data_IF_681462100638
#
_entry.id   IF_681462100638
#
_cell.length_a   1.000
_cell.length_b   1.000
_cell.length_c   1.000
_cell.angle_alpha   90.00
_cell.angle_beta   90.00
_cell.angle_gamma   90.00
#
_symmetry.space_group_name_H-M   'P 1'
#
loop_
_entity.id
_entity.type
_entity.pdbx_description
1 polymer ?
#
# COMPACT_ATOMS: atom_id res chain seq x y z
N UNK A 1 -4.15 -4.18 -18.89
CA UNK A 1 -3.09 -3.27 -18.69
C UNK A 1 -3.48 -2.05 -19.23
N UNK A 2 -4.66 -1.92 -18.42
CA UNK A 2 -5.57 -0.28 -19.51
C UNK A 2 -5.13 1.13 -18.82
N UNK A 3 -4.39 1.79 -20.53
CA UNK A 3 -4.33 2.96 -19.93
C UNK A 3 -5.59 4.10 -19.61
N UNK A 4 -5.69 4.79 -18.49
CA UNK A 4 -6.21 6.00 -18.08
C UNK A 4 -5.98 7.42 -18.83
N UNK A 5 -6.85 7.34 -19.78
CA UNK A 5 -6.82 8.79 -19.96
C UNK A 5 -6.93 10.51 -18.81
N UNK A 6 -5.79 10.68 -18.86
CA UNK A 6 -6.45 11.86 -18.09
C UNK A 6 -6.48 13.00 -19.17
N UNK A 7 -7.77 13.64 -18.83
CA UNK A 7 -8.07 14.64 -19.34
C UNK A 7 -7.28 15.87 -19.78
N UNK A 8 -7.05 16.05 -21.01
CA UNK A 8 -6.26 17.64 -21.82
C UNK A 8 -7.72 17.93 -21.67
N UNK A 9 -6.39 19.58 -21.05
CA UNK A 9 -7.03 20.76 -21.20
C UNK A 9 -7.06 21.23 -22.37
N UNK A 10 -8.05 20.94 -22.92
CA UNK A 10 -8.24 21.60 -24.64
C UNK A 10 -8.29 23.42 -23.97
N UNK A 11 -7.52 24.02 -24.69
CA UNK A 11 -7.33 25.39 -25.22
C UNK A 11 -8.68 25.30 -26.19
N UNK A 12 -9.06 26.52 -26.47
CA UNK A 12 -9.90 26.70 -27.81
C UNK A 12 -9.37 26.99 -28.66
N UNK A 13 -8.87 26.64 -29.98
CA UNK A 13 -8.73 26.91 -31.54
C UNK A 13 -9.87 26.86 -32.26
N UNK A 14 -10.28 28.01 -33.01
CA UNK A 14 -11.28 28.47 -33.90
C UNK A 14 -10.80 27.94 -35.25
N UNK A 15 -11.15 27.16 -35.83
CA UNK A 15 -10.91 27.29 -37.62
C UNK A 15 -12.39 26.29 -38.43
N UNK A 16 -13.40 27.34 -39.02
CA UNK A 16 -14.33 27.40 -39.79
C UNK A 16 -13.86 26.28 -40.66
N UNK A 17 -15.35 25.59 -41.49
CA UNK A 17 -15.51 25.60 -42.90
C UNK A 17 -15.51 24.29 -43.62
N UNK A 18 -16.56 23.92 -44.27
CA UNK A 18 -17.00 23.08 -44.83
C UNK A 18 -18.31 22.24 -44.89
N UNK A 19 -18.94 21.99 -45.98
CA UNK A 19 -20.57 21.62 -45.66
C UNK A 19 -20.29 20.21 -46.43
N UNK A 20 -21.72 19.51 -46.64
CA UNK A 20 -22.15 18.27 -47.12
C UNK A 20 -22.08 16.75 -46.59
N UNK A 21 -22.39 15.96 -45.60
CA UNK A 21 -23.03 14.84 -46.82
C UNK A 21 -24.38 14.12 -46.14
N UNK A 22 -25.54 14.73 -46.58
CA UNK A 22 -26.37 13.64 -46.14
C UNK A 22 -26.44 11.79 -45.74
N UNK A 23 -26.12 11.75 -44.75
CA UNK A 23 -26.72 10.08 -44.59
C UNK A 23 -27.48 9.59 -42.88
N UNK A 24 -28.66 9.62 -44.00
CA UNK A 24 -29.70 9.28 -42.48
C UNK A 24 -29.87 8.03 -42.10
N UNK A 25 -28.76 7.33 -41.62
CA UNK A 25 -28.68 5.95 -41.03
C UNK A 25 -27.39 5.97 -39.92
N UNK A 26 -27.72 6.70 -39.02
CA UNK A 26 -27.16 6.01 -38.01
C UNK A 26 -27.02 7.10 -37.24
N UNK A 27 -28.38 6.93 -36.09
CA UNK A 27 -28.09 7.31 -34.52
C UNK A 27 -28.01 6.58 -33.61
N UNK A 28 -28.61 4.79 -33.95
CA UNK A 28 -28.67 4.10 -33.41
C UNK A 28 -27.35 3.45 -32.39
N UNK A 29 -26.16 3.10 -33.59
CA UNK A 29 -25.11 2.03 -33.43
C UNK A 29 -24.35 3.16 -32.43
N UNK A 30 -23.97 4.44 -32.82
CA UNK A 30 -23.20 5.31 -32.20
C UNK A 30 -23.87 5.75 -30.72
N UNK A 31 -25.03 5.86 -30.26
CA UNK A 31 -25.60 6.03 -29.04
C UNK A 31 -25.26 5.01 -28.68
N UNK A 32 -25.46 3.56 -28.80
CA UNK A 32 -25.17 2.11 -28.36
C UNK A 32 -23.97 1.79 -28.13
N UNK A 33 -23.01 2.31 -28.98
CA UNK A 33 -21.60 1.65 -28.79
C UNK A 33 -20.76 2.85 -27.20
N UNK A 34 -21.48 4.27 -27.17
CA UNK A 34 -21.00 5.35 -26.74
C UNK A 34 -21.70 4.75 -25.03
N UNK A 35 -22.95 4.53 -24.96
CA UNK A 35 -23.72 3.38 -23.72
C UNK A 35 -22.67 2.33 -23.39
N UNK A 36 -22.40 1.14 -24.08
CA UNK A 36 -21.61 0.05 -23.45
C UNK A 36 -20.23 0.89 -23.22
N UNK A 37 -19.64 1.60 -24.17
CA UNK A 37 -18.15 1.77 -23.57
C UNK A 37 -18.14 3.05 -22.29
N UNK A 38 -19.31 3.79 -22.11
CA UNK A 38 -19.20 4.58 -21.03
C UNK A 38 -19.86 3.41 -19.46
N UNK A 39 -20.45 2.45 -19.85
CA UNK A 39 -20.88 1.62 -18.67
C UNK A 39 -20.07 0.81 -18.32
N UNK A 40 -19.05 0.31 -19.66
CA UNK A 40 -17.81 -0.73 -19.29
C UNK A 40 -16.72 0.19 -18.23
N UNK A 41 -16.69 1.71 -18.34
CA UNK A 41 -15.99 2.50 -18.16
C UNK A 41 -16.24 2.75 -16.48
N UNK A 42 -17.35 2.85 -16.45
CA UNK A 42 -17.85 3.09 -15.00
C UNK A 42 -18.07 1.87 -14.16
N UNK A 43 -18.27 0.64 -15.11
CA UNK A 43 -18.11 -0.54 -13.73
C UNK A 43 -16.46 -0.80 -13.58
N UNK A 44 -15.63 -0.55 -14.59
CA UNK A 44 -14.22 -1.00 -14.29
C UNK A 44 -13.88 0.28 -13.50
N UNK A 45 -14.31 1.75 -12.78
CA UNK A 45 -14.06 2.66 -12.11
C UNK A 45 -14.58 2.26 -10.75
N UNK A 46 -15.55 1.56 -10.66
CA UNK A 46 -16.21 1.05 -9.54
C UNK A 46 -15.06 0.11 -9.03
N UNK A 47 -14.71 -0.97 -9.52
CA UNK A 47 -14.61 -2.29 -9.20
C UNK A 47 -12.99 -1.49 -8.77
N UNK A 48 -12.34 -0.65 -9.64
CA UNK A 48 -11.32 -0.16 -8.88
C UNK A 48 -11.36 0.51 -7.74
N UNK A 49 -12.48 1.29 -7.85
CA UNK A 49 -12.12 2.12 -6.72
C UNK A 49 -12.63 1.17 -5.22
N UNK A 50 -13.53 0.26 -5.38
CA UNK A 50 -13.62 -0.98 -4.60
C UNK A 50 -12.45 -1.57 -4.50
N UNK A 51 -11.76 -1.83 -4.92
CA UNK A 51 -10.16 -2.55 -4.86
C UNK A 51 -9.26 -2.00 -4.00
N UNK A 52 -9.01 -0.26 -4.09
CA UNK A 52 -8.50 0.16 -3.48
C UNK A 52 -8.82 0.98 -2.39
N UNK A 53 -9.90 0.90 -1.75
CA UNK A 53 -10.71 1.47 -0.42
C UNK A 53 -10.57 -0.52 0.16
N UNK A 54 -10.94 -1.63 -0.62
CA UNK A 54 -11.00 -2.26 0.10
C UNK A 54 -9.22 -2.76 0.72
N UNK A 55 -7.94 -2.77 -0.28
CA UNK A 55 -6.77 -2.54 0.18
C UNK A 55 -6.46 -1.47 1.45
N UNK A 56 -6.73 -0.71 1.46
CA UNK A 56 -6.92 0.51 2.57
C UNK A 56 -7.38 0.41 3.67
N UNK A 57 -8.60 -0.45 3.75
CA UNK A 57 -9.30 -0.89 4.75
C UNK A 57 -8.47 -2.10 5.09
N UNK A 58 -8.34 -3.34 4.78
CA UNK A 58 -7.22 -4.17 4.64
C UNK A 58 -5.81 -3.92 5.72
N UNK A 59 -5.11 -3.17 5.04
CA UNK A 59 -3.94 -2.51 5.60
C UNK A 59 -4.10 -1.91 6.81
N UNK A 60 -4.94 -0.89 7.11
CA UNK A 60 -5.31 -0.11 8.62
C UNK A 60 -5.86 -0.86 9.44
N UNK A 61 -6.65 -1.86 9.18
CA UNK A 61 -7.46 -3.16 9.74
C UNK A 61 -6.38 -4.13 10.40
N UNK A 62 -5.29 -4.70 9.60
CA UNK A 62 -4.23 -5.49 9.98
C UNK A 62 -3.55 -4.95 10.90
N UNK A 63 -2.87 -3.96 11.25
CA UNK A 63 -2.22 -2.95 11.81
C UNK A 63 -3.11 -2.55 13.09
N UNK A 64 -4.31 -2.25 13.00
CA UNK A 64 -5.27 -1.99 14.40
C UNK A 64 -5.84 -3.57 14.75
N UNK A 65 -6.08 -4.56 14.54
CA UNK A 65 -5.96 -5.99 14.64
C UNK A 65 -4.50 -5.87 15.52
N UNK A 66 -3.41 -6.09 15.34
CA UNK A 66 -2.80 -6.51 15.58
C UNK A 66 -2.02 -5.65 16.79
N UNK A 67 -2.45 -4.34 17.04
CA UNK A 67 -2.40 -3.31 17.67
C UNK A 67 -3.14 -3.95 19.17
N UNK A 68 -4.53 -4.10 18.92
CA UNK A 68 -5.76 -4.82 19.66
C UNK A 68 -5.34 -5.61 20.05
N UNK A 69 -4.78 -6.79 19.52
CA UNK A 69 -4.55 -7.87 19.70
C UNK A 69 -3.23 -8.06 20.91
N UNK A 70 -2.34 -6.61 21.12
CA UNK A 70 -1.26 -6.93 22.12
C UNK A 70 -1.95 -6.15 23.27
N UNK A 71 -2.34 -5.36 22.84
CA UNK A 71 -2.89 -4.56 23.78
C UNK A 71 -3.91 -5.25 25.14
N UNK A 72 -4.68 -5.85 24.69
CA UNK A 72 -5.86 -6.95 24.80
C UNK A 72 -4.96 -8.33 25.49
N UNK A 73 -4.50 -8.75 25.06
CA UNK A 73 -3.94 -10.40 25.25
C UNK A 73 -2.77 -10.30 25.98
N UNK A 74 -1.79 -9.36 25.40
CA UNK A 74 -0.20 -9.99 25.73
C UNK A 74 -0.01 -8.50 26.52
N UNK A 75 -0.92 -7.88 27.21
CA UNK A 75 -0.50 -6.89 28.50
C UNK A 75 0.58 -5.32 28.20
N UNK A 76 0.48 -5.11 26.78
CA UNK A 76 0.49 -3.91 26.20
C UNK A 76 2.50 -4.16 25.94
N UNK A 77 2.85 -3.02 25.96
CA UNK A 77 4.63 -2.82 25.12
C UNK A 77 5.38 -2.68 26.62
N UNK A 78 6.47 -3.10 26.47
CA UNK A 78 7.47 -2.87 27.31
C UNK A 78 9.25 -3.24 26.87
N UNK A 79 9.59 -1.98 27.22
CA UNK A 79 11.12 -2.37 27.12
C UNK A 79 12.19 -3.48 27.47
N UNK A 80 13.23 -3.09 27.62
CA UNK A 80 14.39 -4.40 28.51
C UNK A 80 13.39 -4.56 29.54
N UNK A 81 12.91 -3.82 30.96
CA UNK A 81 12.12 -4.27 31.84
C UNK A 81 11.14 -5.29 31.63
N UNK A 82 10.86 -5.95 30.37
CA UNK A 82 10.26 -6.86 30.56
C UNK A 82 10.21 -8.26 28.88
N UNK A 83 11.48 -8.65 28.73
CA UNK A 83 11.35 -9.31 27.72
C UNK A 83 10.67 -9.74 27.00
N UNK A 84 9.30 -10.49 27.50
CA UNK A 84 7.67 -10.88 26.63
C UNK A 84 7.45 -9.70 26.22
N UNK A 85 7.22 -8.68 26.90
CA UNK A 85 6.63 -7.85 26.39
C UNK A 85 7.04 -6.59 25.36
N UNK A 86 8.85 -6.63 25.20
CA UNK A 86 9.55 -6.42 24.61
C UNK A 86 9.39 -7.10 23.40
N UNK A 87 9.62 -8.45 22.94
CA UNK A 87 8.81 -9.17 21.97
C UNK A 87 7.58 -8.33 21.16
N UNK A 88 6.77 -8.11 22.12
CA UNK A 88 5.36 -7.42 21.43
C UNK A 88 5.08 -6.22 20.57
N UNK A 89 6.60 -5.48 21.20
CA UNK A 89 6.73 -4.72 19.59
C UNK A 89 6.95 -5.18 18.55
N UNK A 90 8.14 -6.81 18.18
CA UNK A 90 8.26 -7.14 16.94
C UNK A 90 7.09 -6.96 16.13
N UNK A 91 6.02 -8.01 16.33
CA UNK A 91 4.83 -7.81 15.35
C UNK A 91 4.24 -6.74 14.93
N UNK A 92 4.04 -5.74 15.83
CA UNK A 92 3.04 -4.36 15.80
C UNK A 92 4.16 -3.78 14.59
N UNK A 93 5.58 -3.54 14.86
CA UNK A 93 6.30 -2.53 14.10
C UNK A 93 6.52 -3.38 12.76
N UNK A 94 6.94 -4.42 12.42
CA UNK A 94 6.79 -5.28 11.34
C UNK A 94 5.55 -4.99 10.75
N UNK A 95 3.86 -5.45 10.95
CA UNK A 95 3.27 -5.28 10.47
C UNK A 95 2.92 -3.54 9.98
N UNK A 96 3.27 -2.56 11.02
CA UNK A 96 3.10 -1.34 10.51
C UNK A 96 4.35 -0.72 9.75
N UNK A 97 5.42 -1.46 9.29
CA UNK A 97 6.87 -1.38 8.64
C UNK A 97 6.02 -1.68 7.05
N UNK A 98 6.43 -3.39 7.27
CA UNK A 98 6.22 -4.03 5.97
C UNK A 98 4.77 -3.88 5.35
N UNK A 99 4.45 -3.63 6.03
CA UNK A 99 2.57 -4.39 5.77
C UNK A 99 1.98 -2.91 5.22
N UNK A 100 1.64 -2.18 6.26
CA UNK A 100 1.04 -0.96 6.40
C UNK A 100 1.91 0.23 5.41
N UNK A 101 2.95 0.80 6.00
CA UNK A 101 3.43 1.56 5.43
C UNK A 101 3.91 1.12 3.71
N UNK A 102 4.72 0.24 3.84
CA UNK A 102 5.26 -0.23 2.46
C UNK A 102 4.23 -0.26 1.35
N UNK A 103 2.48 -1.03 1.94
CA UNK A 103 1.64 -1.45 1.10
C UNK A 103 1.23 0.05 0.77
N UNK A 104 0.91 0.82 1.69
CA UNK A 104 0.66 2.18 1.33
C UNK A 104 1.52 3.02 -0.14
N UNK A 105 2.70 2.64 0.62
CA UNK A 105 3.46 3.55 -0.52
C UNK A 105 3.24 3.12 -1.87
N UNK A 106 3.20 1.89 -2.32
CA UNK A 106 2.83 1.25 -3.50
C UNK A 106 1.18 1.84 -4.01
N UNK A 107 0.58 1.89 -3.10
CA UNK A 107 -0.92 2.21 -3.19
C UNK A 107 -0.99 3.77 -3.65
N UNK A 108 -0.19 4.45 -3.51
CA UNK A 108 0.03 5.98 -3.63
C UNK A 108 0.12 6.03 -5.11
N UNK A 109 1.08 5.18 -5.70
CA UNK A 109 0.97 5.10 -7.56
C UNK A 109 -0.53 5.04 -8.09
N UNK A 110 -1.03 3.96 -7.37
CA UNK A 110 -2.26 3.95 -8.03
C UNK A 110 -3.40 4.96 -7.62
N UNK A 111 -3.63 5.31 -6.71
CA UNK A 111 -4.69 6.28 -5.84
C UNK A 111 -4.04 7.82 -6.81
N UNK A 112 -2.67 8.21 -6.88
CA UNK A 112 -2.30 9.81 -7.17
C UNK A 112 -1.89 9.84 -8.64
N UNK A 113 -2.87 8.86 -9.79
CA UNK A 113 -2.63 9.19 -11.00
C UNK A 113 -2.75 10.16 -11.62
N UNK A 114 -3.24 11.46 -10.90
CA UNK A 114 -3.45 12.17 -11.66
C UNK A 114 -2.75 13.37 -11.12
N UNK A 115 -2.01 13.49 -9.86
CA UNK A 115 -0.89 14.00 -9.65
C UNK A 115 0.26 14.40 -10.10
N UNK A 116 0.63 15.17 -10.22
CA UNK A 116 2.13 15.49 -10.09
C UNK A 116 3.47 14.10 -9.83
N UNK A 117 4.11 13.37 -11.07
CA UNK A 117 4.93 12.40 -10.62
C UNK A 117 6.31 12.78 -9.28
N UNK A 118 6.21 13.95 -9.60
CA UNK A 118 7.25 13.98 -8.81
C UNK A 118 6.57 13.87 -7.00
N UNK A 119 5.17 14.68 -6.83
CA UNK A 119 5.00 14.32 -5.33
C UNK A 119 4.40 12.41 -5.13
N UNK A 120 4.10 12.21 -6.18
CA UNK A 120 3.77 10.47 -5.64
C UNK A 120 5.51 9.61 -5.25
N UNK A 121 6.26 10.22 -6.25
CA UNK A 121 7.63 9.86 -5.89
C UNK A 121 7.78 10.44 -4.50
N UNK A 122 7.79 11.64 -3.86
CA UNK A 122 8.36 12.07 -2.57
C UNK A 122 7.21 11.41 -1.46
N UNK A 123 5.58 11.11 -1.66
CA UNK A 123 5.18 10.57 -0.65
C UNK A 123 5.67 8.84 -0.93
N UNK A 124 6.06 8.41 -2.13
CA UNK A 124 6.24 6.83 -1.81
C UNK A 124 8.14 6.62 -0.87
N UNK A 125 9.06 7.35 -1.24
CA UNK A 125 10.11 7.75 -0.42
C UNK A 125 9.66 8.13 1.08
N UNK A 126 8.65 9.01 1.48
CA UNK A 126 7.96 9.02 2.75
C UNK A 126 7.81 8.02 3.66
N UNK A 127 6.73 7.12 2.70
CA UNK A 127 6.17 6.16 3.26
C UNK A 127 7.60 4.52 3.32
N UNK A 128 8.33 5.15 2.69
CA UNK A 128 9.39 3.84 2.79
C UNK A 128 10.28 4.33 4.04
N UNK A 129 10.53 5.79 3.91
CA UNK A 129 11.50 6.15 5.06
C UNK A 129 10.88 5.82 6.41
N UNK A 130 9.73 6.25 6.77
CA UNK A 130 8.72 5.49 7.85
C UNK A 130 8.84 3.95 8.09
N UNK A 131 9.09 3.48 6.84
CA UNK A 131 8.78 2.04 7.33
C UNK A 131 10.02 1.49 7.75
N UNK A 132 11.42 2.16 7.35
CA UNK A 132 13.11 1.30 7.95
C UNK A 132 13.12 1.38 9.22
N UNK A 133 12.42 2.59 9.92
CA UNK A 133 12.79 2.70 11.59
C UNK A 133 11.72 1.59 11.88
N UNK A 134 10.81 1.22 11.86
CA UNK A 134 10.07 0.63 12.19
C UNK A 134 10.29 -0.99 12.25
N UNK A 135 11.07 -1.68 10.98
CA UNK A 135 11.53 -2.82 10.67
C UNK A 135 12.79 -2.70 11.67
N UNK A 136 13.35 -1.79 11.71
CA UNK A 136 14.65 -2.12 12.36
C UNK A 136 14.67 -2.04 13.87
N UNK A 137 13.56 -1.17 14.60
CA UNK A 137 13.31 -1.51 15.71
C UNK A 137 12.74 -2.60 16.50
N UNK A 138 11.76 -3.24 15.23
CA UNK A 138 10.66 -4.75 15.83
C UNK A 138 11.86 -5.48 15.47
N UNK A 139 12.98 -5.94 14.22
CA UNK A 139 13.76 -6.59 14.72
C UNK A 139 14.63 -6.68 16.17
N UNK A 140 15.10 -5.34 16.35
CA UNK A 140 15.88 -5.45 17.32
C UNK A 140 15.42 -5.63 18.64
N UNK A 141 14.19 -5.52 18.44
CA UNK A 141 12.78 -5.86 19.83
C UNK A 141 13.53 -7.26 20.07
N UNK A 142 12.74 -8.62 18.80
CA UNK A 142 13.19 -9.47 18.86
C UNK A 142 14.33 -10.09 19.43
N UNK A 143 15.60 -9.52 18.74
CA UNK A 143 16.87 -9.65 19.47
C UNK A 143 16.94 -9.91 20.60
N UNK A 144 16.69 -8.19 21.20
CA UNK A 144 16.94 -8.16 22.90
C UNK A 144 15.90 -9.24 23.33
N UNK A 145 14.89 -9.35 23.40
CA UNK A 145 13.90 -9.91 23.73
C UNK A 145 14.64 -11.54 23.67
N UNK A 146 15.43 -11.95 22.47
CA UNK A 146 15.34 -13.33 23.04
C UNK A 146 16.93 -13.20 24.13
N UNK A 147 17.62 -12.13 24.04
CA UNK A 147 19.47 -12.19 24.62
C UNK A 147 18.86 -12.09 26.07
N UNK A 148 17.63 -10.96 26.35
CA UNK A 148 17.62 -11.10 28.04
C UNK A 148 16.51 -11.73 28.62
N UNK A 149 16.01 -13.84 27.67
CA UNK A 149 15.18 -14.12 28.16
C UNK A 149 15.90 -14.83 29.51
N UNK A 150 15.01 -14.96 30.77
CA UNK A 150 16.26 -15.70 31.45
C UNK A 150 14.70 -17.15 31.93
N UNK A 151 15.76 -18.23 32.36
CA UNK A 151 16.57 -18.00 32.95
C UNK A 151 17.91 -18.78 32.27
N UNK A 152 17.61 -18.88 31.30
CA UNK A 152 18.31 -19.07 29.73
C UNK A 152 18.06 -17.92 28.18
N UNK A 153 19.36 -17.47 27.90
CA UNK A 153 18.51 -16.83 26.12
C UNK A 153 18.52 -17.62 25.44
N UNK A 154 17.33 -17.52 24.40
CA UNK A 154 16.70 -18.33 23.62
C UNK A 154 17.60 -17.96 22.23
N UNK A 155 18.18 -19.05 22.02
CA UNK A 155 19.05 -19.36 20.32
C UNK A 155 18.19 -17.84 18.92
N UNK A 156 19.24 -17.34 18.70
CA UNK A 156 18.58 -16.57 17.32
C UNK A 156 18.56 -17.06 16.18
N UNK A 157 17.72 -16.49 15.26
CA UNK A 157 17.75 -17.48 13.96
C UNK A 157 17.86 -19.18 13.72
N UNK A 158 17.07 -19.65 14.43
CA UNK A 158 17.06 -21.38 14.33
C UNK A 158 15.64 -21.22 13.95
N UNK A 159 14.33 -20.48 13.46
CA UNK A 159 13.31 -20.70 13.06
C UNK A 159 13.65 -20.06 11.29
N UNK A 160 12.79 -20.89 10.38
CA UNK A 160 12.40 -20.53 9.08
C UNK A 160 12.02 -19.50 9.20
N UNK A 161 10.99 -18.61 9.77
CA UNK A 161 10.17 -17.65 9.71
C UNK A 161 11.90 -16.28 10.15
N UNK A 162 12.93 -16.53 11.23
CA UNK A 162 13.57 -15.75 10.65
C UNK A 162 14.71 -15.70 9.39
N UNK A 163 15.06 -16.85 9.03
CA UNK A 163 15.66 -16.71 7.76
C UNK A 163 14.66 -16.31 6.94
N UNK A 164 13.54 -16.32 6.53
CA UNK A 164 12.86 -15.49 5.73
C UNK A 164 12.58 -13.93 6.11
N UNK A 165 12.50 -13.60 6.82
CA UNK A 165 12.36 -12.45 7.49
C UNK A 165 13.45 -11.74 7.50
N UNK A 166 14.95 -12.32 7.24
CA UNK A 166 16.36 -11.85 7.02
C UNK A 166 16.63 -11.63 5.61
N UNK A 167 16.02 -12.31 4.71
CA UNK A 167 15.83 -12.21 3.36
C UNK A 167 15.24 -11.04 2.84
N UNK A 168 13.91 -10.82 3.43
CA UNK A 168 12.95 -9.73 3.37
C UNK A 168 13.58 -8.35 3.60
N UNK A 169 14.13 -8.45 5.20
CA UNK A 169 14.54 -7.24 5.43
C UNK A 169 15.97 -6.83 4.45
N UNK A 170 16.56 -7.62 4.26
CA UNK A 170 17.76 -7.39 3.19
C UNK A 170 17.11 -6.46 1.51
N UNK A 171 16.27 -7.35 1.03
CA UNK A 171 15.55 -7.23 -0.12
C UNK A 171 15.09 -5.74 -0.14
N UNK A 172 14.37 -5.49 0.90
CA UNK A 172 13.88 -4.25 1.06
C UNK A 172 14.66 -3.29 1.24
N UNK A 173 16.18 -3.43 1.96
CA UNK A 173 16.76 -2.23 2.13
C UNK A 173 17.80 -2.18 0.57
N UNK A 174 17.42 -2.61 -0.06
CA UNK A 174 18.30 -2.75 -1.57
C UNK A 174 17.02 -2.18 -2.15
N UNK A 175 15.51 -2.66 -1.93
CA UNK A 175 14.67 -1.91 -2.63
C UNK A 175 14.52 -0.03 -2.63
N UNK A 176 14.43 0.15 -1.60
CA UNK A 176 14.44 1.43 -0.73
C UNK A 176 15.07 2.12 -1.45
#
# INVERSE_FOLDING_TARGET
>A
MGYVHCPRKDHPSNIRGGMICARRDCPMKLHRHYQEENQWSCGSWIEYTLVVVLASILLLGALALTLFWILQYHGGFAWRENPDKQFNLHPVLMVAGFITFSGFSVLLYRICRCCRRIYVKLLHTVFHALAIPCVAVGFLAVLDSHNLKQPSPIPNFYSLHSWIGLVCMGLFAIQV
#
